data_IF_440605464621
#
_entry.id   IF_440605464621
#
_cell.length_a   1.000
_cell.length_b   1.000
_cell.length_c   1.000
_cell.angle_alpha   90.00
_cell.angle_beta   90.00
_cell.angle_gamma   90.00
#
_symmetry.space_group_name_H-M   'P 1'
#
loop_
_entity.id
_entity.type
_entity.pdbx_description
1 polymer ?
#
# COMPACT_ATOMS: atom_id res chain seq x y z
N UNK A 1 18.25 -12.86 -20.46
CA UNK A 1 18.54 -11.59 -21.65
C UNK A 1 18.27 -10.22 -20.98
N UNK A 2 17.68 -9.59 -20.55
CA UNK A 2 17.82 -8.28 -19.74
C UNK A 2 19.13 -8.75 -18.61
N UNK A 3 19.05 -9.14 -18.02
CA UNK A 3 20.27 -9.66 -16.80
C UNK A 3 21.46 -10.24 -17.51
N UNK A 4 21.52 -10.02 -19.04
CA UNK A 4 23.05 -10.23 -19.30
C UNK A 4 23.26 -9.33 -20.40
N UNK A 5 22.69 -7.94 -20.22
CA UNK A 5 22.92 -6.38 -20.66
C UNK A 5 23.55 -5.83 -19.33
N UNK A 6 25.06 -5.11 -20.21
CA UNK A 6 25.41 -4.45 -18.98
C UNK A 6 25.30 -2.74 -19.35
N UNK A 7 24.10 -2.66 -19.73
CA UNK A 7 24.10 -0.91 -20.24
C UNK A 7 25.39 -0.30 -20.52
N UNK A 8 26.22 -0.60 -20.90
CA UNK A 8 27.56 0.26 -20.85
C UNK A 8 27.64 1.03 -23.02
N UNK A 9 26.85 0.55 -23.60
CA UNK A 9 26.55 0.89 -24.76
C UNK A 9 24.85 1.24 -25.04
N UNK A 10 25.03 2.18 -25.68
CA UNK A 10 23.92 3.07 -26.29
C UNK A 10 22.96 2.09 -26.87
N UNK A 11 23.48 1.17 -27.84
CA UNK A 11 22.50 0.10 -28.17
C UNK A 11 22.29 -1.31 -27.43
N UNK A 12 22.96 -1.60 -26.18
CA UNK A 12 23.05 -2.17 -25.51
C UNK A 12 21.44 -1.39 -23.92
N UNK A 13 21.54 -0.15 -24.33
CA UNK A 13 20.47 0.37 -23.38
C UNK A 13 19.26 0.63 -23.78
N UNK A 14 19.18 0.78 -25.27
CA UNK A 14 17.99 0.40 -26.63
C UNK A 14 17.71 -1.02 -26.24
N UNK A 15 18.44 -1.67 -26.43
CA UNK A 15 17.50 -3.44 -26.27
C UNK A 15 17.04 -3.70 -25.43
N UNK A 16 17.73 -3.29 -23.95
CA UNK A 16 17.30 -3.39 -22.58
C UNK A 16 15.84 -2.69 -22.33
N UNK A 17 15.96 -1.36 -22.64
CA UNK A 17 14.81 -0.72 -22.97
C UNK A 17 13.48 -1.32 -23.89
N UNK A 18 13.61 -2.08 -24.87
CA UNK A 18 12.72 -3.13 -25.86
C UNK A 18 12.19 -4.18 -25.71
N UNK A 19 13.45 -4.15 -24.83
CA UNK A 19 12.64 -5.58 -24.12
C UNK A 19 12.19 -5.76 -22.53
N UNK A 20 12.25 -4.73 -21.76
CA UNK A 20 11.44 -4.09 -20.99
C UNK A 20 9.83 -3.72 -21.26
N UNK A 21 10.17 -3.13 -22.20
CA UNK A 21 8.66 -2.79 -22.84
C UNK A 21 7.45 -3.71 -23.02
N UNK A 22 8.04 -4.69 -23.77
CA UNK A 22 7.76 -6.18 -24.33
C UNK A 22 7.84 -7.29 -22.62
N UNK A 23 8.02 -6.92 -21.68
CA UNK A 23 7.79 -7.74 -20.61
C UNK A 23 6.79 -7.52 -19.92
N UNK A 24 6.50 -5.54 -20.06
CA UNK A 24 6.05 -4.71 -19.45
C UNK A 24 4.61 -5.39 -20.20
N UNK A 25 4.34 -5.31 -21.45
CA UNK A 25 2.85 -5.44 -21.94
C UNK A 25 2.79 -7.43 -21.69
N UNK A 26 3.61 -7.64 -21.93
CA UNK A 26 3.04 -9.31 -21.05
C UNK A 26 2.70 -9.51 -19.63
N UNK A 27 3.09 -8.53 -19.07
CA UNK A 27 2.95 -8.53 -17.48
C UNK A 27 1.66 -7.85 -17.58
N UNK A 28 0.80 -6.71 -18.42
CA UNK A 28 0.01 -5.72 -17.80
C UNK A 28 -1.09 -6.67 -17.66
N UNK A 29 -1.72 -7.75 -18.17
CA UNK A 29 -3.17 -8.24 -17.50
C UNK A 29 -2.66 -9.03 -15.96
N UNK A 30 -1.55 -9.74 -15.75
CA UNK A 30 -1.08 -9.73 -14.21
C UNK A 30 -1.28 -8.54 -13.46
N UNK A 31 -0.54 -7.41 -13.59
CA UNK A 31 -0.69 -6.07 -13.30
C UNK A 31 -1.91 -6.25 -12.85
N UNK A 32 -3.07 -5.48 -14.00
CA UNK A 32 -4.40 -5.22 -13.91
C UNK A 32 -5.21 -6.38 -12.51
N UNK A 33 -4.77 -7.27 -12.79
CA UNK A 33 -6.03 -8.40 -11.90
C UNK A 33 -5.01 -8.27 -10.57
N UNK A 34 -3.62 -8.12 -9.73
CA UNK A 34 -3.54 -7.63 -8.62
C UNK A 34 -3.62 -6.52 -8.33
N UNK A 35 -3.85 -5.45 -9.11
CA UNK A 35 -4.29 -4.12 -8.61
C UNK A 35 -5.94 -4.15 -8.38
N UNK A 36 -6.76 -4.76 -9.26
CA UNK A 36 -7.76 -5.11 -9.26
C UNK A 36 -8.07 -5.72 -7.90
N UNK A 37 -7.41 -6.77 -7.10
CA UNK A 37 -7.54 -7.43 -5.78
C UNK A 37 -6.77 -6.80 -4.72
N UNK A 38 -5.49 -5.21 -5.00
CA UNK A 38 -5.49 -4.52 -4.21
C UNK A 38 -6.77 -3.65 -3.64
N UNK A 39 -7.16 -3.52 -4.80
CA UNK A 39 -8.64 -2.18 -4.74
C UNK A 39 -10.12 -2.97 -4.44
N UNK A 40 -9.76 -4.79 -4.23
CA UNK A 40 -10.95 -5.01 -4.00
C UNK A 40 -11.02 -4.95 -2.51
N UNK A 41 -9.65 -4.90 -1.45
CA UNK A 41 -9.17 -5.43 -0.34
C UNK A 41 -9.88 -3.30 0.71
N UNK A 42 -9.87 -2.52 -0.56
CA UNK A 42 -10.24 -0.78 -0.21
C UNK A 42 -11.46 -0.96 -0.08
N UNK A 43 -12.42 -1.69 -0.74
CA UNK A 43 -13.72 -1.81 -0.42
C UNK A 43 -14.23 -2.28 1.07
N UNK A 44 -14.99 -1.78 1.70
CA UNK A 44 -15.67 -3.15 3.09
C UNK A 44 -16.08 -3.84 2.66
N UNK A 45 -15.78 -4.79 3.63
CA UNK A 45 -16.20 -6.59 3.01
C UNK A 45 -17.74 -6.64 3.21
N UNK A 46 -18.67 -5.75 3.94
CA UNK A 46 -20.09 -5.75 3.91
C UNK A 46 -20.92 -4.86 2.61
N UNK A 47 -20.04 -3.94 1.73
CA UNK A 47 -20.17 -3.38 0.61
C UNK A 47 -21.35 -4.29 -0.30
N UNK A 48 -22.06 -3.86 -0.50
CA UNK A 48 -22.77 -4.07 -1.18
C UNK A 48 -22.87 -4.69 -3.14
N UNK A 49 -21.62 -3.70 -3.76
CA UNK A 49 -21.02 -3.82 -4.77
C UNK A 49 -20.00 -4.81 -4.77
N UNK A 50 -19.02 -4.66 -3.85
CA UNK A 50 -18.17 -5.77 -3.39
C UNK A 50 -18.90 -7.28 -3.74
N UNK A 51 -19.40 -7.65 -2.72
CA UNK A 51 -20.60 -8.66 -2.44
C UNK A 51 -21.12 -9.39 -3.73
N UNK A 52 -21.59 -8.55 -4.35
CA UNK A 52 -22.87 -8.79 -5.56
C UNK A 52 -21.68 -9.04 -6.74
N UNK A 53 -21.24 -7.72 -7.43
CA UNK A 53 -20.22 -7.70 -8.43
C UNK A 53 -19.10 -8.24 -8.26
N UNK A 54 -18.41 -8.95 -7.17
CA UNK A 54 -17.99 -10.20 -7.25
C UNK A 54 -18.17 -11.24 -6.94
N UNK A 55 -19.40 -12.09 -6.37
CA UNK A 55 -20.16 -13.31 -6.65
C UNK A 55 -20.48 -13.61 -8.26
N UNK A 56 -20.40 -12.17 -9.06
CA UNK A 56 -21.44 -12.59 -10.03
C UNK A 56 -19.80 -12.46 -11.13
N UNK A 57 -18.87 -11.89 -11.13
CA UNK A 57 -17.89 -12.04 -11.88
C UNK A 57 -16.72 -13.11 -11.61
N UNK A 58 -17.05 -13.71 -10.24
CA UNK A 58 -16.60 -14.97 -9.89
C UNK A 58 -17.07 -16.63 -10.58
N UNK A 59 -18.93 -15.68 -10.68
CA UNK A 59 -19.44 -17.00 -11.47
C UNK A 59 -19.22 -17.61 -12.98
N UNK A 60 -18.48 -16.57 -13.21
CA UNK A 60 -17.68 -16.90 -14.78
C UNK A 60 -18.66 -16.86 -15.97
N UNK A 61 -19.96 -17.00 -15.56
CA UNK A 61 -21.13 -16.67 -16.85
C UNK A 61 -20.66 -15.37 -17.56
N UNK A 62 -20.01 -14.29 -17.34
CA UNK A 62 -19.36 -13.11 -18.12
C UNK A 62 -17.86 -13.15 -19.20
N UNK A 63 -17.47 -15.13 -19.12
CA UNK A 63 -16.24 -14.72 -19.37
C UNK A 63 -14.95 -15.28 -18.28
N UNK A 64 -13.98 -15.21 -18.72
CA UNK A 64 -12.33 -15.63 -17.63
C UNK A 64 -12.44 -14.24 -16.78
N UNK A 65 -12.60 -14.20 -15.80
CA UNK A 65 -12.17 -13.07 -14.69
C UNK A 65 -10.72 -12.10 -14.76
N UNK A 66 -9.96 -12.84 -15.84
CA UNK A 66 -8.95 -12.02 -15.86
C UNK A 66 -9.30 -11.36 -17.22
N UNK A 67 -9.73 -11.93 -17.90
CA UNK A 67 -10.17 -11.02 -19.25
C UNK A 67 -10.93 -10.13 -19.16
N UNK A 68 -12.17 -10.71 -18.29
CA UNK A 68 -12.68 -9.28 -18.08
C UNK A 68 -12.45 -8.18 -17.21
N UNK A 69 -11.44 -8.25 -16.23
CA UNK A 69 -10.70 -7.49 -15.49
C UNK A 69 -9.70 -6.57 -16.24
N UNK A 70 -8.92 -7.38 -17.37
CA UNK A 70 -8.17 -6.91 -18.22
C UNK A 70 -8.71 -5.65 -19.20
N UNK A 71 -10.06 -6.25 -19.94
CA UNK A 71 -10.66 -5.39 -20.72
C UNK A 71 -11.41 -4.40 -19.91
N UNK A 72 -11.45 -4.47 -18.55
CA UNK A 72 -12.38 -3.43 -17.67
C UNK A 72 -13.44 -3.36 -18.08
N UNK A 73 -14.19 -4.19 -18.75
CA UNK A 73 -15.97 -4.45 -19.34
C UNK A 73 -16.43 -5.55 -19.39
N UNK A 74 -17.47 -5.78 -18.97
CA UNK A 74 -18.32 -7.05 -19.84
C UNK A 74 -19.07 -7.45 -20.61
N UNK A 75 -18.74 -8.08 -21.51
CA UNK A 75 -19.96 -7.88 -22.96
C UNK A 75 -21.05 -8.65 -22.68
N UNK A 76 -22.54 -7.71 -22.43
CA UNK A 76 -23.48 -8.28 -22.40
C UNK A 76 -24.05 -8.72 -23.54
N UNK A 77 -23.70 -8.57 -24.83
CA UNK A 77 -24.91 -8.77 -25.98
C UNK A 77 -25.91 -7.21 -26.05
N UNK A 78 -27.30 -7.89 -26.34
CA UNK A 78 -28.57 -6.93 -26.51
C UNK A 78 -28.87 -7.19 -24.99
N UNK A 79 -28.33 -7.75 -23.98
CA UNK A 79 -29.29 -7.94 -22.88
C UNK A 79 -27.99 -6.82 -21.64
N UNK A 80 -29.12 -5.76 -20.82
CA UNK A 80 -28.61 -5.05 -19.49
C UNK A 80 -29.29 -6.29 -19.03
N UNK A 81 -28.35 -7.58 -17.80
CA UNK A 81 -28.56 -8.09 -16.96
C UNK A 81 -27.93 -7.02 -15.82
N UNK A 82 -28.97 -7.04 -14.07
CA UNK A 82 -28.69 -7.13 -13.55
C UNK A 82 -27.24 -7.43 -12.66
N UNK A 83 -27.02 -8.16 -12.97
CA UNK A 83 -25.81 -9.14 -12.62
C UNK A 83 -24.45 -8.28 -13.60
N UNK A 84 -24.60 -8.29 -14.66
CA UNK A 84 -23.52 -7.43 -15.38
C UNK A 84 -23.49 -5.78 -14.77
N UNK A 85 -24.59 -4.95 -14.66
CA UNK A 85 -24.48 -3.62 -14.05
C UNK A 85 -23.65 -3.55 -12.76
N UNK A 86 -23.72 -4.83 -11.87
CA UNK A 86 -23.18 -5.34 -10.40
C UNK A 86 -21.27 -5.31 -10.62
N UNK A 87 -21.09 -5.86 -11.73
CA UNK A 87 -19.86 -6.39 -12.12
C UNK A 87 -19.02 -4.82 -12.85
N UNK A 88 -19.65 -4.43 -13.86
CA UNK A 88 -19.61 -3.22 -14.01
C UNK A 88 -19.38 -2.15 -13.47
N UNK A 89 -20.27 -1.74 -12.30
CA UNK A 89 -19.74 -0.90 -11.25
C UNK A 89 -18.58 -1.12 -10.05
N UNK A 90 -18.90 -2.54 -9.77
CA UNK A 90 -17.04 -3.27 -9.10
C UNK A 90 -15.97 -2.86 -9.94
N UNK A 91 -15.77 -2.34 -11.38
CA UNK A 91 -14.80 -2.83 -11.79
C UNK A 91 -14.52 -1.18 -11.67
N UNK A 92 -15.49 -0.58 -12.12
CA UNK A 92 -15.43 1.12 -11.95
C UNK A 92 -15.09 1.61 -10.70
N UNK A 93 -15.60 1.11 -9.34
CA UNK A 93 -14.81 1.47 -8.46
C UNK A 93 -13.70 0.87 -7.89
N UNK A 94 -13.22 -0.46 -7.97
CA UNK A 94 -12.15 -0.91 -8.22
C UNK A 94 -10.85 -0.02 -9.15
N UNK A 95 -10.91 0.76 -10.06
CA UNK A 95 -10.37 1.30 -11.03
C UNK A 95 -10.52 2.30 -10.39
N UNK A 96 -10.90 3.22 -10.07
CA UNK A 96 -11.15 4.74 -9.40
C UNK A 96 -9.90 4.29 -8.50
N UNK A 97 -10.18 3.16 -7.34
CA UNK A 97 -9.20 2.50 -5.91
C UNK A 97 -7.85 2.66 -6.68
N UNK A 98 -7.85 1.51 -7.90
CA UNK A 98 -6.36 2.20 -8.62
C UNK A 98 -5.55 3.42 -8.75
N UNK A 99 -6.38 4.02 -9.63
CA UNK A 99 -5.70 5.41 -10.20
C UNK A 99 -5.74 6.46 -8.65
N UNK A 100 -6.45 6.01 -7.19
CA UNK A 100 -6.14 7.06 -6.69
C UNK A 100 -4.70 6.78 -5.19
N UNK A 101 -4.59 5.19 -5.36
CA UNK A 101 -4.01 4.70 -4.08
C UNK A 101 -2.05 4.05 -4.99
N UNK A 102 -2.41 4.07 -6.26
CA UNK A 102 -1.70 3.64 -7.11
C UNK A 102 -0.26 2.86 -6.35
N UNK A 103 -0.72 1.39 -6.27
CA UNK A 103 -0.49 -0.14 -6.20
C UNK A 103 0.91 -0.51 -6.61
N UNK A 104 1.72 -0.73 -5.60
CA UNK A 104 2.99 -1.26 -6.61
C UNK A 104 3.18 -3.22 -6.14
N UNK A 105 2.99 -4.11 -7.10
CA UNK A 105 2.94 -5.30 -6.68
C UNK A 105 5.51 -5.13 -7.29
N UNK A 106 5.64 -5.55 -6.25
CA UNK A 106 6.61 -5.83 -6.08
C UNK A 106 8.06 -6.72 -6.66
N UNK A 107 6.93 -7.74 -7.33
CA UNK A 107 7.03 -8.57 -8.48
C UNK A 107 6.96 -8.35 -10.10
N UNK A 108 6.02 -7.63 -9.85
CA UNK A 108 6.06 -7.04 -11.24
C UNK A 108 6.82 -5.86 -11.69
N UNK A 109 6.78 -4.66 -10.65
CA UNK A 109 7.75 -3.96 -10.68
C UNK A 109 9.36 -3.86 -11.16
N UNK A 110 9.51 -5.27 -10.98
CA UNK A 110 11.02 -5.87 -10.37
C UNK A 110 10.97 -7.39 -10.88
N UNK A 111 10.69 -7.70 -12.26
CA UNK A 111 10.74 -9.19 -12.59
C UNK A 111 11.93 -9.70 -12.54
N UNK A 112 13.01 -9.19 -12.76
CA UNK A 112 14.38 -10.25 -12.54
C UNK A 112 15.09 -10.27 -11.35
N UNK A 113 14.30 -9.47 -10.30
CA UNK A 113 14.61 -9.56 -8.53
C UNK A 113 13.95 -10.91 -8.02
N UNK A 114 12.49 -11.53 -8.45
CA UNK A 114 12.15 -12.93 -8.39
C UNK A 114 12.00 -13.99 -9.01
N UNK A 115 13.01 -14.78 -8.99
CA UNK A 115 13.06 -16.18 -10.23
C UNK A 115 12.38 -16.96 -9.64
N UNK A 116 11.85 -17.79 -10.65
CA UNK A 116 10.84 -19.42 -10.15
C UNK A 116 9.32 -19.50 -9.56
N UNK A 117 8.58 -18.28 -10.24
CA UNK A 117 7.27 -18.52 -9.78
C UNK A 117 6.87 -19.94 -10.19
N UNK A 118 7.38 -20.68 -11.04
CA UNK A 118 7.08 -21.91 -11.45
C UNK A 118 6.77 -23.32 -10.42
N UNK A 119 7.51 -22.61 -9.31
CA UNK A 119 7.15 -23.78 -7.93
C UNK A 119 6.36 -23.34 -6.84
N UNK A 120 5.73 -22.06 -7.03
CA UNK A 120 4.56 -21.31 -6.45
C UNK A 120 5.56 -20.73 -5.10
N UNK A 121 6.19 -20.99 -5.61
CA UNK A 121 7.20 -20.42 -3.75
C UNK A 121 8.04 -18.89 -4.56
N UNK A 122 7.79 -17.47 -4.20
CA UNK A 122 8.73 -16.73 -4.80
C UNK A 122 10.46 -16.61 -4.56
N UNK A 123 11.20 -17.51 -5.39
CA UNK A 123 12.28 -17.47 -5.11
C UNK A 123 13.20 -16.06 -5.71
N UNK A 124 13.85 -15.33 -4.89
CA UNK A 124 14.64 -14.28 -5.03
C UNK A 124 14.93 -12.92 -3.58
N UNK A 125 15.10 -11.94 -4.33
CA UNK A 125 14.49 -10.67 -3.26
C UNK A 125 15.54 -9.84 -3.85
N UNK A 126 15.64 -8.22 -3.53
CA UNK A 126 16.75 -7.28 -3.08
C UNK A 126 17.94 -8.20 -2.56
N UNK A 127 19.53 -7.91 -2.62
CA UNK A 127 20.38 -7.77 -2.10
C UNK A 127 20.55 -7.13 -0.96
N UNK A 128 20.15 -5.40 -1.50
CA UNK A 128 20.56 -4.77 -0.25
C UNK A 128 18.85 -3.90 -0.22
N UNK A 129 18.44 -3.32 0.93
CA UNK A 129 17.19 -1.88 0.51
C UNK A 129 17.67 -1.29 1.84
N UNK A 130 17.97 -0.42 1.38
CA UNK A 130 18.15 1.18 2.21
C UNK A 130 17.25 2.09 2.22
N UNK A 131 17.22 2.60 3.18
CA UNK A 131 16.07 4.06 3.08
C UNK A 131 16.10 4.95 4.92
N UNK A 132 15.20 5.68 4.02
CA UNK A 132 14.57 6.58 5.31
C UNK A 132 13.13 6.86 5.39
N UNK A 133 12.32 5.54 5.82
CA UNK A 133 11.23 5.15 6.09
C UNK A 133 10.15 6.94 6.06
N UNK A 134 9.00 6.90 5.89
CA UNK A 134 8.12 8.37 6.64
C UNK A 134 7.63 7.73 7.83
N UNK A 135 7.64 8.68 8.52
CA UNK A 135 7.84 8.77 9.70
C UNK A 135 6.04 8.90 11.03
N UNK A 136 5.25 8.91 9.81
CA UNK A 136 4.26 9.05 10.31
C UNK A 136 3.51 8.00 10.85
N UNK A 137 2.69 8.59 11.25
CA UNK A 137 0.95 7.66 11.88
C UNK A 137 0.31 7.27 10.79
N UNK A 138 -0.22 6.12 10.68
CA UNK A 138 -1.40 5.93 9.26
C UNK A 138 -2.70 6.54 9.82
N UNK A 139 -3.36 6.68 11.51
CA UNK A 139 -3.87 7.42 11.52
C UNK A 139 -3.70 9.09 11.00
N UNK A 140 -5.39 9.52 10.65
CA UNK A 140 -5.34 11.15 10.32
C UNK A 140 -4.60 11.61 11.67
N UNK A 141 -4.03 12.58 11.52
CA UNK A 141 -3.57 13.38 12.53
C UNK A 141 -4.20 14.47 12.21
N UNK A 142 -5.38 15.20 12.80
CA UNK A 142 -6.70 16.00 12.76
C UNK A 142 -5.78 17.62 12.73
N UNK A 143 -5.28 17.50 14.16
CA UNK A 143 -3.99 18.72 14.12
C UNK A 143 -3.42 19.41 12.40
N UNK A 144 -2.61 18.55 11.80
CA UNK A 144 -1.88 18.45 10.76
C UNK A 144 -2.89 19.02 9.73
N UNK A 145 -3.86 17.75 9.70
CA UNK A 145 -4.67 18.38 8.36
C UNK A 145 -5.08 19.87 8.52
N UNK A 146 -6.11 19.90 9.78
CA UNK A 146 -6.68 21.35 8.99
C UNK A 146 -6.18 22.45 9.96
N UNK A 147 -4.34 22.57 9.87
CA UNK A 147 -3.72 23.54 9.91
C UNK A 147 -3.77 24.26 8.70
N UNK A 148 -3.62 23.66 7.35
CA UNK A 148 -3.36 24.88 6.26
C UNK A 148 -5.27 24.77 5.93
N UNK A 149 -5.81 24.09 6.27
CA UNK A 149 -7.57 24.12 5.68
C UNK A 149 -8.09 25.07 6.83
N UNK A 150 -7.99 24.73 8.19
CA UNK A 150 -9.20 25.67 8.91
C UNK A 150 -8.29 25.82 10.56
N UNK A 151 -7.62 26.69 10.50
CA UNK A 151 -6.44 27.47 11.69
C UNK A 151 -7.25 27.00 13.31
N UNK A 152 -8.39 27.44 12.78
CA UNK A 152 -9.04 27.36 14.02
C UNK A 152 -9.62 26.20 14.74
N UNK A 153 -9.53 24.85 14.43
CA UNK A 153 -9.54 23.79 14.66
C UNK A 153 -8.47 23.18 14.82
N UNK A 154 -7.44 23.33 14.25
CA UNK A 154 -6.02 22.97 14.32
C UNK A 154 -5.59 23.74 15.63
N UNK A 155 -5.42 25.11 15.69
CA UNK A 155 -5.56 25.81 17.23
C UNK A 155 -5.90 25.33 18.37
N UNK A 156 -7.06 24.51 18.31
CA UNK A 156 -8.16 24.24 19.46
C UNK A 156 -6.98 22.87 19.94
N UNK A 157 -7.14 24.25 21.73
CA UNK A 157 -6.28 23.15 22.45
C UNK A 157 -6.76 21.91 23.05
N UNK A 158 -8.12 22.08 23.29
CA UNK A 158 -8.37 20.89 24.18
C UNK A 158 -9.14 19.57 22.56
N UNK A 159 -8.94 18.49 22.73
CA UNK A 159 -9.70 17.32 21.81
C UNK A 159 -11.05 17.62 21.66
N UNK A 160 -11.98 17.62 22.85
CA UNK A 160 -13.26 18.15 22.91
C UNK A 160 -13.38 19.20 22.05
N UNK A 161 -12.82 20.20 22.31
CA UNK A 161 -13.43 21.31 21.44
C UNK A 161 -13.07 21.28 19.89
N UNK A 162 -11.90 20.76 19.78
CA UNK A 162 -11.84 20.22 18.10
C UNK A 162 -12.53 19.71 17.38
N UNK A 163 -12.99 18.20 17.88
CA UNK A 163 -14.24 17.39 17.94
C UNK A 163 -15.49 18.15 17.89
N UNK A 164 -15.71 19.40 18.78
CA UNK A 164 -16.34 20.20 18.88
C UNK A 164 -17.08 21.26 17.27
N UNK A 165 -15.63 21.58 17.23
CA UNK A 165 -15.76 22.09 15.82
C UNK A 165 -15.71 21.74 14.28
N UNK A 166 -15.11 20.04 14.60
CA UNK A 166 -15.33 19.38 13.27
C UNK A 166 -16.45 18.98 13.51
N UNK A 167 -17.28 19.30 14.22
CA UNK A 167 -19.07 18.59 14.26
C UNK A 167 -19.95 19.30 13.65
N UNK A 168 -19.32 20.96 13.74
CA UNK A 168 -20.26 22.15 13.24
C UNK A 168 -19.99 22.18 11.85
N UNK A 169 -19.13 21.73 11.07
CA UNK A 169 -18.96 21.65 9.93
C UNK A 169 -19.75 20.63 8.95
N UNK A 170 -19.67 19.73 9.88
CA UNK A 170 -21.18 18.72 9.41
C UNK A 170 -22.20 19.05 9.67
N UNK A 171 -22.82 19.77 10.35
CA UNK A 171 -24.29 20.26 10.69
C UNK A 171 -24.47 21.87 9.71
N UNK A 172 -23.44 22.28 9.57
CA UNK A 172 -23.22 23.50 8.20
C UNK A 172 -23.29 22.79 6.95
N UNK A 173 -22.79 21.67 6.51
CA UNK A 173 -23.07 21.24 5.54
C UNK A 173 -21.54 21.86 4.53
N UNK A 174 -20.40 22.39 5.19
CA UNK A 174 -19.29 23.01 4.94
C UNK A 174 -18.56 22.00 3.93
N UNK A 175 -18.17 22.07 2.57
CA UNK A 175 -17.79 21.36 2.21
C UNK A 175 -16.74 20.74 2.69
N UNK A 176 -15.75 21.08 3.40
CA UNK A 176 -14.78 20.57 3.85
C UNK A 176 -14.83 19.56 4.94
N UNK A 177 -16.03 19.20 5.26
CA UNK A 177 -16.66 18.31 6.32
C UNK A 177 -16.41 16.99 5.26
N UNK A 178 -16.94 16.95 3.94
CA UNK A 178 -16.96 15.43 3.31
C UNK A 178 -15.52 15.26 2.72
N UNK A 179 -14.08 15.97 2.24
CA UNK A 179 -12.60 16.24 2.19
C UNK A 179 -12.12 15.61 3.46
N UNK A 180 -12.75 16.10 4.90
CA UNK A 180 -12.30 15.29 5.73
C UNK A 180 -12.74 14.11 5.99
N UNK A 181 -13.96 13.09 5.73
CA UNK A 181 -14.44 12.09 6.19
C UNK A 181 -13.51 11.24 5.15
N UNK A 182 -13.34 11.64 3.87
CA UNK A 182 -12.81 10.75 2.67
C UNK A 182 -11.56 10.77 3.26
N UNK A 183 -10.75 11.67 4.15
CA UNK A 183 -8.97 11.63 4.33
C UNK A 183 -8.94 10.94 5.42
N UNK A 184 -9.99 10.82 6.49
CA UNK A 184 -10.54 10.08 7.68
C UNK A 184 -10.65 8.36 7.25
N UNK A 185 -11.82 8.44 6.06
CA UNK A 185 -11.78 6.83 5.88
C UNK A 185 -10.66 5.89 5.28
N UNK A 186 -10.28 7.01 4.30
CA UNK A 186 -8.94 6.69 3.40
C UNK A 186 -8.36 6.10 4.79
N UNK A 187 -7.88 6.88 6.20
CA UNK A 187 -6.77 6.68 7.03
C UNK A 187 -7.19 4.84 7.47
N UNK A 188 -8.33 5.21 8.06
CA UNK A 188 -8.83 3.94 9.01
C UNK A 188 -9.03 2.59 7.85
N UNK A 189 -8.85 2.96 6.28
CA UNK A 189 -9.20 1.90 5.62
C UNK A 189 -7.60 1.20 5.28
N UNK A 190 -6.39 1.99 5.15
CA UNK A 190 -5.39 1.84 5.35
C UNK A 190 -4.97 0.85 6.46
N UNK A 191 -4.96 1.62 7.64
CA UNK A 191 -4.86 0.39 8.72
C UNK A 191 -5.38 -0.34 9.32
N UNK A 192 -6.83 -0.71 8.76
CA UNK A 192 -7.40 -1.84 8.57
C UNK A 192 -6.91 -3.11 7.39
N UNK A 193 -6.26 -2.66 6.54
CA UNK A 193 -5.74 -3.05 5.38
C UNK A 193 -4.38 -4.08 6.23
N UNK A 194 -3.67 -2.99 6.92
CA UNK A 194 -2.15 -3.43 7.12
C UNK A 194 -2.50 -4.50 8.49
N UNK A 195 -3.76 -4.12 9.10
CA UNK A 195 -4.05 -5.56 10.45
C UNK A 195 -4.63 -6.63 9.86
N UNK A 196 -4.72 -6.61 8.92
CA UNK A 196 -5.94 -7.46 8.04
C UNK A 196 -5.15 -8.44 7.25
N UNK A 197 -4.21 -7.76 6.19
CA UNK A 197 -3.95 -8.39 4.68
C UNK A 197 -3.03 -9.82 5.31
N UNK A 198 -2.16 -10.08 6.64
CA UNK A 198 -1.67 -10.75 6.71
C UNK A 198 -0.25 -10.44 6.63
N UNK A 199 0.39 -9.44 6.08
CA UNK A 199 1.38 -8.63 5.40
C UNK A 199 2.35 -7.97 6.15
N UNK A 200 1.64 -7.96 7.52
CA UNK A 200 2.24 -7.56 8.38
C UNK A 200 2.20 -7.78 10.19
N UNK A 201 2.39 -9.21 10.25
CA UNK A 201 2.04 -10.24 10.99
C UNK A 201 2.75 -9.27 12.89
N UNK A 202 3.71 -9.03 12.57
CA UNK A 202 4.61 -8.27 13.95
C UNK A 202 4.35 -6.93 14.12
N UNK A 203 4.36 -5.97 13.03
CA UNK A 203 4.11 -4.91 13.80
C UNK A 203 2.65 -4.07 13.09
N UNK A 204 1.26 -4.42 12.79
CA UNK A 204 0.31 -4.12 12.46
C UNK A 204 -0.42 -3.94 13.59
N UNK A 205 0.21 -4.15 15.02
CA UNK A 205 -0.84 -4.33 16.12
C UNK A 205 -0.65 -2.69 16.57
N UNK A 206 -1.63 -2.08 17.62
CA UNK A 206 -1.50 -0.78 18.43
C UNK A 206 -1.61 0.25 17.38
N UNK A 207 -0.79 1.24 18.16
CA UNK A 207 -0.93 2.43 17.15
C UNK A 207 0.38 1.83 15.80
N UNK A 208 -0.62 1.51 14.43
CA UNK A 208 0.40 1.57 13.41
C UNK A 208 1.49 2.91 12.73
N UNK A 209 2.24 2.59 12.72
CA UNK A 209 3.62 3.72 12.27
C UNK A 209 3.61 3.32 11.31
N UNK A 210 3.97 3.90 10.02
CA UNK A 210 4.66 3.50 8.36
C UNK A 210 5.64 2.91 8.69
N UNK A 211 7.08 3.39 9.48
CA UNK A 211 8.21 3.04 9.23
C UNK A 211 8.25 1.79 9.66
N UNK A 212 7.24 1.08 10.68
CA UNK A 212 7.18 0.19 11.11
C UNK A 212 6.77 -1.45 9.81
N UNK A 213 5.63 -0.60 9.32
CA UNK A 213 5.38 -1.20 8.20
C UNK A 213 6.46 -1.71 7.19
N UNK A 214 6.81 -1.02 6.56
CA UNK A 214 8.11 -0.58 5.76
C UNK A 214 9.18 -1.70 6.56
N UNK A 215 9.31 -1.57 7.77
CA UNK A 215 11.02 -2.30 8.43
C UNK A 215 9.92 -3.91 8.48
N UNK A 216 9.21 -3.96 8.51
CA UNK A 216 8.67 -5.46 8.25
C UNK A 216 8.62 -5.76 6.89
N UNK A 217 8.01 -5.18 5.82
CA UNK A 217 8.25 -4.97 4.73
C UNK A 217 9.33 -5.48 3.56
N UNK A 218 10.57 -4.61 4.01
CA UNK A 218 12.07 -4.78 3.83
C UNK A 218 12.24 -6.28 3.95
N UNK A 219 12.32 -6.31 5.45
CA UNK A 219 12.39 -8.22 5.75
C UNK A 219 11.94 -9.17 4.81
N UNK A 220 10.76 -8.97 4.02
CA UNK A 220 10.26 -9.80 3.11
C UNK A 220 10.69 -9.44 1.67
N UNK A 221 11.10 -8.95 1.69
CA UNK A 221 11.62 -8.39 0.38
C UNK A 221 12.92 -8.30 -0.31
N UNK A 222 14.01 -8.60 0.81
CA UNK A 222 15.50 -9.08 0.71
C UNK A 222 15.56 -11.31 0.56
N UNK A 223 16.39 -10.95 0.21
CA UNK A 223 16.53 -12.98 -0.66
C UNK A 223 17.40 -13.06 1.00
N UNK A 224 18.04 -14.13 0.68
CA UNK A 224 18.04 -14.90 2.19
C UNK A 224 19.91 -14.58 2.57
N UNK A 225 20.40 -13.74 1.94
CA UNK A 225 21.54 -12.99 2.10
C UNK A 225 21.31 -11.62 1.81
N UNK A 226 20.35 -10.99 1.79
CA UNK A 226 20.36 -9.84 1.45
C UNK A 226 20.42 -8.83 2.60
N UNK A 227 20.43 -7.39 3.09
CA UNK A 227 21.00 -6.63 4.12
C UNK A 227 19.65 -5.64 3.99
N UNK A 228 19.12 -5.35 4.99
CA UNK A 228 18.11 -4.05 5.06
C UNK A 228 18.79 -3.02 6.27
N UNK A 229 18.88 -1.64 5.78
CA UNK A 229 19.64 -0.83 6.29
C UNK A 229 18.76 0.40 6.40
N UNK A 230 17.98 0.78 7.46
CA UNK A 230 16.83 1.81 7.65
C UNK A 230 17.01 2.38 8.92
N UNK A 231 16.65 3.83 8.56
CA UNK A 231 17.02 5.05 9.54
C UNK A 231 15.03 5.04 9.93
N UNK A 232 14.98 4.89 11.25
CA UNK A 232 13.91 4.83 12.13
C UNK A 232 14.17 5.42 13.49
N UNK A 233 12.63 5.29 13.67
CA UNK A 233 13.15 6.52 15.34
C UNK A 233 13.15 5.09 16.39
N UNK A 234 13.69 5.36 17.52
CA UNK A 234 14.20 4.54 18.44
C UNK A 234 13.29 3.44 18.95
N UNK A 235 12.00 3.91 18.59
CA UNK A 235 10.53 3.29 19.33
C UNK A 235 10.72 2.14 18.65
N UNK A 236 11.65 1.36 17.22
CA UNK A 236 11.54 0.33 17.10
C UNK A 236 11.88 -0.53 17.72
N UNK A 237 12.39 -0.31 18.70
CA UNK A 237 13.54 -1.65 19.74
C UNK A 237 12.92 -1.08 20.90
N UNK A 238 12.60 0.13 20.92
CA UNK A 238 11.85 0.26 22.90
C UNK A 238 10.44 -0.20 23.21
N UNK A 239 9.61 0.34 21.91
CA UNK A 239 7.93 0.88 22.22
C UNK A 239 7.47 -0.80 22.83
N UNK A 240 6.31 -0.39 23.23
CA UNK A 240 5.45 -2.11 23.46
C UNK A 240 4.98 -2.52 22.46
N UNK A 241 4.58 -1.75 21.13
CA UNK A 241 4.06 -2.30 19.94
C UNK A 241 5.16 -2.63 19.48
N UNK A 242 6.32 -3.04 19.28
CA UNK A 242 7.93 -3.30 18.29
C UNK A 242 8.21 -4.47 19.14
N UNK A 243 7.70 -4.70 20.27
CA UNK A 243 8.77 -5.73 21.31
C UNK A 243 9.05 -6.92 20.59
N UNK A 244 7.31 -7.52 19.66
CA UNK A 244 7.19 -8.45 19.48
C UNK A 244 8.45 -8.93 18.12
N UNK A 245 8.09 -7.83 17.08
CA UNK A 245 9.29 -7.62 16.38
C UNK A 245 10.38 -8.05 16.59
N UNK A 246 11.14 -6.73 17.59
CA UNK A 246 12.34 -6.80 17.71
C UNK A 246 12.91 -8.09 18.34
N UNK A 247 11.95 -8.59 19.60
CA UNK A 247 12.50 -10.12 19.83
C UNK A 247 12.78 -11.06 18.64
N UNK A 248 11.82 -11.53 17.76
CA UNK A 248 12.33 -11.90 16.62
C UNK A 248 13.74 -11.85 16.09
N UNK A 249 13.47 -10.52 15.36
CA UNK A 249 14.91 -10.29 14.83
C UNK A 249 16.33 -10.36 15.49
N UNK A 250 15.83 -10.34 17.00
CA UNK A 250 17.28 -10.22 18.22
C UNK A 250 17.49 -12.15 18.27
N UNK A 251 16.60 -12.89 18.56
CA UNK A 251 16.36 -14.23 18.43
C UNK A 251 16.82 -14.98 17.27
N UNK A 252 16.95 -14.17 16.27
CA UNK A 252 16.97 -15.43 14.61
C UNK A 252 18.00 -15.27 14.68
N UNK A 253 18.65 -14.09 15.27
CA UNK A 253 20.19 -13.85 14.34
C UNK A 253 20.08 -12.92 13.17
N UNK A 254 18.98 -12.17 13.49
CA UNK A 254 19.00 -11.37 11.97
C UNK A 254 19.10 -10.01 11.84
N UNK A 255 18.92 -9.70 13.37
CA UNK A 255 19.40 -8.19 13.97
C UNK A 255 21.30 -7.98 13.89
N UNK A 256 21.68 -7.78 12.79
CA UNK A 256 23.12 -7.42 12.40
C UNK A 256 23.79 -6.14 13.59
N UNK A 257 23.26 -5.12 12.98
CA UNK A 257 23.49 -3.99 14.23
C UNK A 257 21.50 -3.11 14.69
N UNK A 258 22.43 -2.55 15.75
CA UNK A 258 21.24 -1.71 16.07
C UNK A 258 22.12 -0.18 16.73
N UNK A 259 22.17 1.01 15.59
CA UNK A 259 22.72 2.46 16.50
C UNK A 259 22.14 2.82 16.36
N UNK A 260 22.39 3.77 17.51
CA UNK A 260 21.28 5.13 18.30
C UNK A 260 21.85 5.86 17.95
N UNK A 261 21.53 7.16 17.89
CA UNK A 261 21.60 8.78 17.72
C UNK A 261 20.69 9.61 17.88
N UNK A 262 21.33 10.28 18.80
CA UNK A 262 20.17 11.84 19.69
C UNK A 262 21.08 12.88 18.78
N UNK A 263 19.79 13.65 18.39
CA UNK A 263 20.08 15.09 17.60
C UNK A 263 20.46 15.71 18.62
N UNK A 264 20.96 16.05 19.81
CA UNK A 264 20.82 16.94 20.88
C UNK A 264 21.51 18.92 20.16
N UNK A 265 22.61 18.48 19.08
CA UNK A 265 22.90 19.45 18.73
C UNK A 265 21.76 20.14 17.42
N UNK A 266 20.47 19.57 17.44
CA UNK A 266 19.99 19.89 16.36
C UNK A 266 20.45 20.02 14.71
N UNK A 267 21.52 19.20 14.54
CA UNK A 267 21.69 19.36 13.24
C UNK A 267 20.95 18.72 12.01
N UNK A 268 19.50 18.23 12.32
CA UNK A 268 18.49 17.94 11.78
C UNK A 268 17.04 18.63 12.26
N UNK A 269 16.05 19.34 11.27
CA UNK A 269 15.74 20.36 11.91
C UNK A 269 14.64 19.35 12.73
N UNK A 270 13.70 19.19 14.37
CA UNK A 270 13.01 18.35 14.68
C UNK A 270 11.82 17.99 13.59
N UNK A 271 11.60 16.62 13.43
CA UNK A 271 10.24 16.63 12.41
C UNK A 271 9.51 16.97 13.74
N UNK A 272 8.02 17.89 13.50
CA UNK A 272 7.34 18.84 14.21
C UNK A 272 5.86 17.17 13.87
#
# INVERSE_FOLDING_TARGET
>A
QIADLTDVDIAEVHQSRHLFEQIDAELAPLRKLLDFWQALRWLPANDPVRQRGWADLASGHFGDVIDVIDAGSVDTGDSASDEAEAIRELLRQTHERVEQEGFLSWAIAFPTVWRHLESGQAQGGFDAIIGNPPWDRMKLQEVEWFAARKPDIAHAVRAADRKRLIGRLEKTGDGLWLEYQQARNRAETAVRIARDSGDYPLLSGGDVNLYSLFVERAQSLVNARGIVGLLTPSGIASDKGSSTFFKSIATTGRLAALLDFENRKGFFPRCR
#
